data_IF_060531866561
#
_entry.id   IF_060531866561
#
_cell.length_a   1.000
_cell.length_b   1.000
_cell.length_c   1.000
_cell.angle_alpha   90.00
_cell.angle_beta   90.00
_cell.angle_gamma   90.00
#
_symmetry.space_group_name_H-M   'P 1'
#
loop_
_entity.id
_entity.type
_entity.pdbx_description
1 polymer ?
#
# COMPACT_ATOMS: atom_id res chain seq x y z
N UNK A 1 23.79 -64.34 17.99
CA UNK A 1 23.95 -63.11 17.48
C UNK A 1 22.92 -63.02 16.29
N UNK A 2 21.89 -62.34 16.90
CA UNK A 2 21.31 -61.39 15.33
C UNK A 2 21.83 -60.21 14.93
N UNK A 3 21.75 -60.17 13.75
CA UNK A 3 22.49 -58.77 12.63
C UNK A 3 21.13 -57.80 12.74
N UNK A 4 21.52 -56.66 13.43
CA UNK A 4 20.48 -55.34 13.27
C UNK A 4 20.59 -55.14 11.90
N UNK A 5 18.93 -54.90 11.44
CA UNK A 5 18.59 -54.73 10.21
C UNK A 5 18.87 -52.98 10.84
N UNK A 6 19.72 -52.22 9.72
CA UNK A 6 19.80 -50.55 9.65
C UNK A 6 18.41 -50.38 8.74
N UNK A 7 17.67 -49.24 9.63
CA UNK A 7 16.29 -49.17 9.08
C UNK A 7 16.73 -47.68 8.23
N UNK A 8 16.50 -47.47 7.26
CA UNK A 8 16.45 -46.72 5.56
C UNK A 8 15.73 -45.43 6.33
N UNK A 9 16.50 -44.53 6.96
CA UNK A 9 15.10 -43.45 7.49
C UNK A 9 15.15 -42.56 6.07
N UNK A 10 14.17 -42.64 5.55
CA UNK A 10 13.60 -42.47 3.96
C UNK A 10 13.56 -40.55 4.29
N UNK A 11 14.87 -39.98 4.47
CA UNK A 11 14.60 -38.81 4.52
C UNK A 11 13.03 -37.93 3.36
N UNK A 12 12.07 -37.61 4.29
CA UNK A 12 11.20 -37.23 3.92
C UNK A 12 11.48 -35.83 3.00
N UNK A 13 11.39 -35.32 1.94
CA UNK A 13 11.93 -34.24 1.18
C UNK A 13 10.81 -33.00 1.47
N UNK A 14 11.18 -32.21 2.60
CA UNK A 14 10.59 -31.56 2.81
C UNK A 14 10.01 -30.55 1.67
N UNK A 15 8.87 -30.49 1.02
CA UNK A 15 8.40 -29.67 0.09
C UNK A 15 8.72 -28.62 0.24
N UNK A 16 9.63 -27.40 -0.71
CA UNK A 16 9.60 -26.19 -0.13
C UNK A 16 8.63 -25.04 -0.25
N UNK A 17 8.12 -24.43 0.71
CA UNK A 17 7.00 -23.72 0.95
C UNK A 17 7.26 -22.40 0.02
N UNK A 18 6.09 -22.16 -0.56
CA UNK A 18 6.04 -21.05 -1.82
C UNK A 18 4.37 -20.01 -1.26
N UNK A 19 5.10 -19.06 -1.54
CA UNK A 19 4.06 -17.91 -1.43
C UNK A 19 4.62 -17.09 -2.51
N UNK A 20 2.68 -16.86 -3.26
CA UNK A 20 2.83 -15.96 -4.55
C UNK A 20 2.11 -14.57 -3.71
N UNK A 21 3.26 -13.38 -4.18
CA UNK A 21 2.56 -12.03 -3.94
C UNK A 21 2.11 -12.00 -5.35
N UNK A 22 1.13 -11.31 -4.94
CA UNK A 22 -0.12 -10.57 -5.98
C UNK A 22 -0.44 -9.25 -5.41
N UNK A 23 0.37 -8.11 -5.67
CA UNK A 23 0.07 -6.92 -5.51
C UNK A 23 -0.46 -6.20 -7.29
N UNK A 24 -1.14 -5.03 -6.58
CA UNK A 24 -1.43 -3.96 -8.05
C UNK A 24 -0.30 -3.38 -8.68
N UNK A 25 0.34 -4.27 -9.74
CA UNK A 25 1.48 -3.66 -9.40
C UNK A 25 1.67 -2.14 -10.32
N UNK A 26 0.35 -1.42 -10.90
CA UNK A 26 0.03 -0.22 -10.91
C UNK A 26 0.36 1.07 -9.99
N UNK A 27 0.19 0.61 -8.86
CA UNK A 27 0.47 1.08 -7.57
C UNK A 27 1.43 0.82 -6.59
N UNK A 28 2.51 1.92 -6.70
CA UNK A 28 3.66 1.92 -6.33
C UNK A 28 4.32 1.43 -4.56
N UNK A 29 3.18 1.92 -4.07
CA UNK A 29 2.79 1.67 -2.53
C UNK A 29 2.48 0.02 -2.09
N UNK A 30 1.85 -0.25 -3.40
CA UNK A 30 1.29 -1.86 -2.82
C UNK A 30 3.03 -3.01 -2.96
N UNK A 31 3.87 -2.57 -4.57
CA UNK A 31 4.52 -3.14 -4.82
C UNK A 31 5.44 -2.85 -3.92
N UNK A 32 6.30 -1.95 -3.10
CA UNK A 32 6.99 -1.44 -1.96
C UNK A 32 6.63 -2.25 -0.63
N UNK A 33 5.60 -2.55 -0.45
CA UNK A 33 4.70 -3.00 0.31
C UNK A 33 5.26 -4.66 0.39
N UNK A 34 4.75 -5.01 -0.61
CA UNK A 34 4.58 -7.01 -1.39
C UNK A 34 6.33 -7.16 -1.26
N UNK A 35 7.07 -6.24 -1.38
CA UNK A 35 8.64 -6.27 -1.67
C UNK A 35 9.07 -6.24 -0.41
N UNK A 36 8.97 -5.35 0.99
CA UNK A 36 9.12 -5.46 2.37
C UNK A 36 8.61 -6.50 3.00
N UNK A 37 7.53 -7.27 2.63
CA UNK A 37 7.40 -8.32 3.58
C UNK A 37 7.59 -9.42 3.08
N UNK A 38 8.09 -9.52 1.34
CA UNK A 38 8.74 -11.01 1.03
C UNK A 38 10.16 -10.91 1.44
N UNK A 39 10.72 -9.47 1.59
CA UNK A 39 11.68 -9.81 2.16
C UNK A 39 12.19 -9.98 3.26
N UNK A 40 11.40 -10.34 4.28
CA UNK A 40 11.00 -11.16 5.73
C UNK A 40 10.89 -12.44 5.97
N UNK A 41 10.24 -13.10 4.71
CA UNK A 41 9.90 -14.35 4.99
C UNK A 41 11.08 -14.79 5.20
N UNK A 42 11.04 -15.92 5.79
CA UNK A 42 12.53 -17.22 6.14
C UNK A 42 13.04 -17.64 4.81
N UNK A 43 14.25 -17.89 4.78
CA UNK A 43 15.03 -18.35 3.63
C UNK A 43 14.84 -19.67 2.69
N UNK A 44 14.01 -20.11 3.51
CA UNK A 44 13.48 -21.50 2.67
C UNK A 44 12.17 -21.85 2.33
N UNK A 45 11.57 -20.16 2.34
CA UNK A 45 10.31 -20.00 1.75
C UNK A 45 10.63 -19.31 0.40
N UNK A 46 10.07 -19.68 -0.60
CA UNK A 46 9.76 -19.45 -2.34
C UNK A 46 9.01 -18.31 -2.34
N UNK A 47 9.40 -17.13 -2.89
CA UNK A 47 8.42 -15.95 -2.64
C UNK A 47 8.63 -15.51 -4.17
N UNK A 48 7.47 -15.72 -4.77
CA UNK A 48 7.02 -15.29 -6.46
C UNK A 48 6.03 -14.51 -6.50
N UNK A 49 6.29 -13.72 -7.89
CA UNK A 49 5.23 -12.24 -7.73
C UNK A 49 4.22 -12.16 -9.10
N UNK A 50 3.51 -12.13 -9.15
CA UNK A 50 2.70 -12.12 -10.31
C UNK A 50 1.70 -10.48 -10.42
N UNK A 51 1.30 -10.35 -11.49
CA UNK A 51 0.80 -9.53 -11.49
C UNK A 51 -0.13 -8.84 -13.06
N UNK A 52 -0.83 -7.83 -13.33
CA UNK A 52 -1.18 -7.58 -14.44
C UNK A 52 -1.01 -6.30 -15.49
N UNK A 53 0.06 -5.46 -14.69
CA UNK A 53 0.63 -4.14 -14.98
C UNK A 53 1.95 -4.55 -15.27
N UNK A 54 3.08 -4.06 -16.42
CA UNK A 54 4.52 -4.41 -16.40
C UNK A 54 5.22 -3.27 -15.33
N UNK A 55 4.12 -2.09 -14.86
CA UNK A 55 4.20 -0.61 -14.16
C UNK A 55 5.09 -1.46 -12.95
N UNK A 56 6.15 -0.49 -12.40
CA UNK A 56 6.74 -0.88 -11.32
C UNK A 56 7.07 -2.36 -11.05
N UNK A 57 7.29 -3.28 -11.75
CA UNK A 57 7.85 -5.15 -11.76
C UNK A 57 9.59 -4.59 -11.80
N UNK A 58 10.27 -3.51 -12.37
CA UNK A 58 11.58 -3.27 -12.10
C UNK A 58 12.17 -3.39 -10.12
N UNK A 59 11.54 -2.93 -9.68
CA UNK A 59 11.58 -2.71 -8.67
C UNK A 59 11.48 -4.38 -7.63
N UNK A 60 10.72 -4.72 -8.04
CA UNK A 60 10.54 -6.30 -7.43
C UNK A 60 11.82 -7.38 -8.50
N UNK A 61 11.97 -7.03 -9.75
CA UNK A 61 13.48 -7.80 -9.96
C UNK A 61 14.80 -7.42 -9.42
N UNK A 62 14.72 -6.08 -9.11
CA UNK A 62 16.03 -5.59 -8.48
C UNK A 62 15.95 -5.59 -7.03
N UNK A 63 14.93 -6.40 -6.61
CA UNK A 63 14.77 -6.71 -4.91
C UNK A 63 15.25 -8.38 -5.00
N UNK A 64 15.59 -9.13 -6.09
CA UNK A 64 15.88 -9.99 -6.72
C UNK A 64 15.00 -11.20 -6.87
N UNK A 65 13.82 -11.13 -6.69
CA UNK A 65 12.58 -12.38 -7.00
C UNK A 65 11.94 -12.24 -8.22
N UNK A 66 12.01 -13.27 -9.01
CA UNK A 66 10.73 -13.63 -9.84
C UNK A 66 9.22 -13.06 -10.10
N UNK A 67 9.37 -12.52 -10.81
CA UNK A 67 7.72 -11.47 -11.44
C UNK A 67 7.28 -12.57 -13.00
N UNK A 68 5.70 -12.93 -12.81
CA UNK A 68 5.35 -13.77 -13.75
C UNK A 68 4.21 -12.28 -13.89
N UNK A 69 4.15 -11.89 -15.03
CA UNK A 69 3.23 -11.11 -16.16
C UNK A 69 2.32 -11.36 -16.08
N UNK A 70 0.81 -11.36 -15.29
CA UNK A 70 -0.62 -12.10 -16.48
C UNK A 70 -1.12 -11.47 -17.21
N UNK A 71 -2.00 -12.20 -18.24
CA UNK A 71 -3.14 -11.44 -19.27
C UNK A 71 -4.52 -11.43 -18.65
N UNK A 72 -5.43 -10.85 -18.66
CA UNK A 72 -5.27 -9.59 -19.80
C UNK A 72 -3.75 -8.44 -18.74
N UNK A 73 -3.23 -7.93 -20.06
CA UNK A 73 -2.41 -6.82 -19.55
C UNK A 73 -3.25 -5.64 -19.13
N UNK A 74 -3.38 -4.80 -18.36
CA UNK A 74 -3.29 -3.30 -18.41
C UNK A 74 -2.28 -2.22 -19.27
N UNK A 75 -3.18 -1.87 -19.85
CA UNK A 75 -2.31 -0.65 -20.52
C UNK A 75 -1.95 0.38 -19.77
N UNK A 76 -0.98 1.51 -20.01
CA UNK A 76 -0.75 2.61 -18.93
C UNK A 76 -2.20 3.21 -19.07
N UNK A 77 -3.17 3.55 -19.87
CA UNK A 77 -4.24 3.92 -19.48
C UNK A 77 -5.32 3.61 -18.58
N UNK A 78 -5.47 2.55 -18.76
CA UNK A 78 -6.03 1.43 -17.77
C UNK A 78 -5.52 1.32 -16.62
N UNK A 79 -4.47 1.25 -16.39
CA UNK A 79 -3.47 1.10 -14.94
C UNK A 79 -3.54 2.96 -14.27
N UNK A 80 -3.99 3.75 -15.19
CA UNK A 80 -3.81 5.37 -14.98
C UNK A 80 -5.50 5.15 -14.04
N UNK A 81 -6.24 5.18 -15.16
CA UNK A 81 -7.55 5.08 -14.46
C UNK A 81 -8.28 3.87 -13.14
N UNK A 82 -7.17 2.81 -13.19
CA UNK A 82 -7.59 2.52 -11.95
C UNK A 82 -7.11 2.62 -10.25
N UNK A 83 -5.75 3.37 -10.83
CA UNK A 83 -4.88 4.79 -9.65
C UNK A 83 -5.61 5.52 -9.37
N UNK A 84 -6.83 6.49 -10.42
CA UNK A 84 -7.78 7.13 -10.45
C UNK A 84 -8.57 7.06 -9.33
N UNK A 85 -9.18 5.54 -9.55
CA UNK A 85 -10.81 5.02 -8.91
C UNK A 85 -10.01 5.31 -7.40
N UNK A 86 -8.69 4.23 -7.52
CA UNK A 86 -8.04 3.81 -5.82
C UNK A 86 -7.85 4.73 -5.39
N UNK A 87 -7.72 6.48 -5.69
CA UNK A 87 -7.38 7.41 -5.06
C UNK A 87 -8.64 8.09 -5.13
N UNK A 88 -9.83 7.66 -5.34
CA UNK A 88 -11.22 8.96 -5.51
C UNK A 88 -11.41 9.86 -6.48
N UNK A 89 -10.16 9.88 -7.67
CA UNK A 89 -10.30 10.77 -8.43
C UNK A 89 -11.09 10.44 -9.65
N UNK A 90 -11.50 9.44 -9.64
CA UNK A 90 -12.71 8.57 -10.39
C UNK A 90 -14.23 8.00 -9.61
N UNK A 91 -14.96 7.94 -9.63
CA UNK A 91 -15.80 6.81 -9.32
C UNK A 91 -16.27 5.82 -10.17
N UNK A 92 -15.65 5.44 -11.51
CA UNK A 92 -15.71 4.86 -12.54
C UNK A 92 -15.15 3.71 -11.90
N UNK A 93 -15.25 2.44 -11.81
CA UNK A 93 -14.59 1.20 -11.56
C UNK A 93 -13.94 0.78 -13.33
N UNK A 94 -12.49 0.63 -13.04
CA UNK A 94 -11.75 0.03 -14.22
C UNK A 94 -12.14 -1.54 -14.49
N UNK A 95 -12.28 -2.03 -14.13
CA UNK A 95 -12.22 -3.48 -13.87
C UNK A 95 -13.99 -4.07 -14.43
N UNK A 96 -14.00 -3.93 -16.02
CA UNK A 96 -15.34 -4.51 -16.63
C UNK A 96 -15.51 -5.98 -16.07
N UNK A 97 -16.36 -6.78 -15.85
CA UNK A 97 -16.72 -7.99 -15.69
C UNK A 97 -16.12 -9.07 -16.86
N UNK A 98 -15.98 -8.68 -18.10
CA UNK A 98 -14.97 -9.69 -19.11
C UNK A 98 -13.63 -9.83 -18.42
N UNK A 99 -12.89 -8.25 -17.90
CA UNK A 99 -11.64 -8.41 -17.82
C UNK A 99 -11.43 -9.00 -16.22
N UNK A 100 -12.62 -8.90 -15.75
CA UNK A 100 -12.09 -9.48 -13.50
C UNK A 100 -12.51 -11.29 -14.06
N UNK A 101 -13.26 -11.53 -14.81
CA UNK A 101 -13.42 -12.95 -15.41
C UNK A 101 -11.77 -13.66 -15.54
N UNK A 102 -11.60 -12.87 -17.15
CA UNK A 102 -10.21 -13.14 -17.55
C UNK A 102 -9.07 -13.05 -16.33
N UNK A 103 -8.79 -11.91 -15.90
CA UNK A 103 -8.46 -12.31 -14.62
C UNK A 103 -8.65 -13.51 -13.76
N UNK A 104 -9.59 -13.89 -13.45
CA UNK A 104 -9.22 -14.87 -12.75
C UNK A 104 -8.76 -16.12 -12.99
N UNK A 105 -9.44 -16.63 -14.43
CA UNK A 105 -8.83 -17.34 -15.30
C UNK A 105 -7.17 -17.38 -14.93
N UNK A 106 -6.83 -16.31 -15.40
CA UNK A 106 -5.16 -16.28 -15.50
C UNK A 106 -4.91 -16.85 -14.26
N UNK A 107 -5.25 -16.16 -13.23
CA UNK A 107 -4.78 -16.56 -11.48
C UNK A 107 -4.59 -17.75 -11.35
N UNK A 108 -5.87 -18.08 -11.24
CA UNK A 108 -6.61 -19.74 -11.27
C UNK A 108 -5.37 -20.57 -12.25
N UNK A 109 -4.89 -20.48 -13.34
CA UNK A 109 -3.90 -21.37 -13.95
C UNK A 109 -2.54 -20.86 -13.21
N UNK A 110 -2.59 -20.08 -12.70
CA UNK A 110 -1.05 -20.15 -12.46
C UNK A 110 -0.94 -20.56 -10.94
N UNK A 111 -2.27 -20.56 -9.86
CA UNK A 111 -2.32 -21.33 -8.92
C UNK A 111 -1.93 -22.64 -8.99
N UNK A 112 -2.92 -23.41 -9.67
CA UNK A 112 -2.88 -24.55 -9.94
C UNK A 112 -1.37 -25.12 -10.89
N UNK A 113 -0.49 -24.32 -11.13
CA UNK A 113 0.83 -24.65 -11.80
C UNK A 113 1.73 -24.76 -10.78
N UNK A 114 1.73 -23.23 -9.78
CA UNK A 114 2.76 -22.83 -8.86
C UNK A 114 2.81 -23.57 -7.63
N UNK A 115 1.12 -23.99 -6.89
CA UNK A 115 0.62 -24.82 -6.24
C UNK A 115 1.26 -23.78 -5.00
N UNK A 116 0.72 -22.61 -4.63
CA UNK A 116 1.46 -21.60 -3.19
C UNK A 116 0.88 -22.06 -2.16
N UNK A 117 1.42 -21.61 -0.63
CA UNK A 117 1.12 -22.64 0.45
C UNK A 117 0.24 -21.38 0.71
N UNK A 118 0.08 -20.04 0.19
CA UNK A 118 -0.61 -18.78 0.49
C UNK A 118 -0.46 -17.90 -0.87
N UNK A 119 -1.73 -16.55 -0.82
CA UNK A 119 -1.55 -15.92 -1.62
C UNK A 119 -1.24 -14.53 -0.63
N UNK A 120 -0.30 -13.54 -1.16
CA UNK A 120 -0.60 -11.96 -0.52
C UNK A 120 -0.55 -11.77 -1.10
N UNK A 121 -1.65 -10.43 -1.25
CA UNK A 121 -2.38 -9.27 -1.62
C UNK A 121 -2.22 -8.29 -1.10
N UNK A 122 -2.02 -7.13 -2.05
CA UNK A 122 -2.77 -5.50 -2.02
C UNK A 122 -3.84 -5.53 -2.14
N UNK A 123 -4.42 -4.20 -2.76
CA UNK A 123 -5.59 -4.33 -3.48
C UNK A 123 -6.10 -4.90 -4.21
N UNK A 124 -5.77 -6.13 -4.82
CA UNK A 124 -6.12 -7.16 -5.76
C UNK A 124 -7.45 -7.59 -5.63
N UNK A 125 -8.51 -7.30 -6.23
CA UNK A 125 -9.68 -7.78 -6.47
C UNK A 125 -10.18 -9.05 -6.70
N UNK A 126 -9.52 -9.32 -7.53
CA UNK A 126 -9.86 -10.68 -8.39
C UNK A 126 -9.59 -11.85 -7.51
N UNK A 127 -8.15 -11.88 -6.96
CA UNK A 127 -7.63 -12.78 -5.86
C UNK A 127 -8.47 -12.77 -4.65
N UNK A 128 -9.56 -12.10 -4.36
CA UNK A 128 -10.28 -12.75 -3.09
C UNK A 128 -11.56 -13.97 -3.91
N UNK A 129 -11.59 -13.79 -5.32
CA UNK A 129 -12.27 -15.01 -6.09
C UNK A 129 -11.64 -16.11 -6.74
N UNK A 130 -10.48 -16.02 -6.85
CA UNK A 130 -9.50 -17.04 -7.62
C UNK A 130 -8.95 -18.01 -6.62
N UNK A 131 -8.27 -16.71 -4.81
CA UNK A 131 -7.77 -17.60 -3.97
C UNK A 131 -8.70 -19.06 -3.58
N UNK A 132 -9.95 -18.42 -3.40
CA UNK A 132 -10.84 -19.00 -2.69
C UNK A 132 -11.48 -20.24 -3.24
N UNK A 133 -11.49 -19.75 -4.99
CA UNK A 133 -11.30 -21.10 -6.31
C UNK A 133 -10.57 -21.90 -6.11
N UNK A 134 -9.47 -21.67 -5.71
CA UNK A 134 -8.64 -22.84 -5.76
C UNK A 134 -8.36 -23.12 -4.15
N UNK A 135 -8.82 -22.47 -3.10
CA UNK A 135 -8.34 -22.97 -1.29
C UNK A 135 -7.41 -22.85 -1.26
N UNK A 136 -6.62 -21.94 -1.51
CA UNK A 136 -5.75 -21.28 -1.22
C UNK A 136 -5.88 -20.21 -0.37
N UNK A 137 -5.04 -20.23 0.65
CA UNK A 137 -5.21 -19.05 2.10
C UNK A 137 -4.51 -17.42 1.05
N UNK A 138 -6.06 -16.82 1.59
CA UNK A 138 -5.22 -15.25 1.47
C UNK A 138 -4.68 -14.59 2.46
N UNK A 139 -4.12 -13.72 2.33
CA UNK A 139 -3.46 -12.93 2.89
C UNK A 139 -3.37 -11.56 2.50
N UNK A 140 -4.09 -10.18 3.46
CA UNK A 140 -3.75 -8.73 2.72
C UNK A 140 -3.11 -8.21 3.54
N UNK A 141 -2.14 -7.91 3.03
CA UNK A 141 -1.50 -6.73 3.30
C UNK A 141 -2.05 -5.40 3.67
N UNK A 142 -2.51 -4.30 4.56
CA UNK A 142 -3.24 -3.42 4.11
C UNK A 142 -3.22 -1.96 5.16
N UNK A 143 -3.65 -0.87 5.13
CA UNK A 143 -3.46 0.12 5.56
C UNK A 143 -4.77 0.02 6.57
N UNK A 144 -4.47 0.04 8.03
CA UNK A 144 -5.72 0.43 9.13
C UNK A 144 -7.17 1.37 8.31
N UNK A 145 -6.81 2.37 7.93
CA UNK A 145 -7.70 3.39 7.57
C UNK A 145 -8.73 2.07 6.60
N UNK A 146 -8.11 1.53 5.99
CA UNK A 146 -8.60 0.68 5.01
C UNK A 146 -9.58 -0.67 5.01
N UNK A 147 -9.38 -1.07 6.55
CA UNK A 147 -9.67 -2.58 6.97
C UNK A 147 -11.18 -2.05 8.16
N UNK A 148 -11.76 -3.38 8.18
CA UNK A 148 -12.94 -3.93 8.81
C UNK A 148 -12.38 -3.22 10.40
N UNK A 149 -11.00 -3.01 10.72
CA UNK A 149 -11.09 -2.92 12.23
C UNK A 149 -11.06 -0.88 12.40
N UNK A 150 -10.84 -0.59 11.15
CA UNK A 150 -11.16 0.60 11.39
C UNK A 150 -12.84 0.89 11.19
N UNK A 151 -13.43 0.46 10.73
CA UNK A 151 -14.94 0.53 10.67
C UNK A 151 -15.56 0.20 12.04
N UNK A 152 -14.98 -0.78 12.66
CA UNK A 152 -15.15 -1.37 14.44
C UNK A 152 -14.89 0.19 14.64
N UNK A 153 -13.24 -0.11 14.99
CA UNK A 153 -13.31 1.33 15.59
C UNK A 153 -13.95 2.84 15.58
N UNK A 154 -14.22 3.15 14.26
CA UNK A 154 -15.11 4.28 13.94
C UNK A 154 -16.41 4.06 15.02
N UNK A 155 -17.20 2.59 14.48
CA UNK A 155 -18.45 2.86 15.34
C UNK A 155 -18.29 2.88 16.70
N UNK A 156 -17.57 1.75 17.15
CA UNK A 156 -17.29 1.81 18.74
C UNK A 156 -16.92 3.60 19.66
N UNK A 157 -16.44 3.74 18.83
CA UNK A 157 -15.62 5.62 19.68
C UNK A 157 -16.55 6.74 19.02
N UNK A 158 -17.14 6.44 17.55
CA UNK A 158 -18.42 7.64 17.26
C UNK A 158 -17.34 8.66 16.40
N UNK A 159 -15.93 8.31 16.29
CA UNK A 159 -14.70 8.79 15.45
C UNK A 159 -13.98 8.27 14.55
N UNK A 160 -14.39 9.01 13.04
CA UNK A 160 -13.98 8.29 12.04
C UNK A 160 -12.56 8.41 11.87
N UNK A 161 -12.33 9.29 12.59
CA UNK A 161 -10.14 9.39 12.25
C UNK A 161 -9.53 10.22 11.76
N UNK A 162 -10.65 11.23 10.93
CA UNK A 162 -10.17 12.23 9.76
C UNK A 162 -11.00 13.35 9.75
N UNK A 163 -11.84 13.44 10.91
CA UNK A 163 -12.82 14.52 10.62
C UNK A 163 -12.78 15.44 11.41
N UNK A 164 -12.15 16.49 11.85
CA UNK A 164 -12.48 17.09 13.15
C UNK A 164 -12.97 17.33 14.47
N UNK A 165 -12.53 17.45 15.26
CA UNK A 165 -13.21 17.62 16.41
C UNK A 165 -12.80 18.36 17.87
N UNK A 166 -13.40 19.94 17.56
CA UNK A 166 -12.67 20.79 17.73
C UNK A 166 -14.04 21.65 18.56
N UNK A 167 -14.90 21.24 18.36
CA UNK A 167 -16.63 22.06 18.30
C UNK A 167 -17.30 20.63 18.64
N UNK A 168 -18.65 21.53 19.78
CA UNK A 168 -19.40 20.13 19.60
C UNK A 168 -20.53 19.58 18.40
N UNK A 169 -20.25 20.56 17.64
CA UNK A 169 -20.83 20.23 16.42
C UNK A 169 -19.87 19.16 15.39
N UNK A 170 -18.89 19.16 15.24
CA UNK A 170 -17.88 18.36 15.01
C UNK A 170 -18.00 17.81 15.45
N UNK A 171 -17.76 17.28 16.45
CA UNK A 171 -17.84 16.06 17.51
C UNK A 171 -19.18 14.85 16.92
N UNK A 172 -20.24 16.45 16.97
CA UNK A 172 -21.56 15.04 16.30
C UNK A 172 -21.64 14.76 14.77
N UNK A 173 -21.12 15.85 13.61
CA UNK A 173 -20.79 15.36 12.62
C UNK A 173 -20.13 13.97 12.61
N UNK A 174 -19.00 14.07 12.94
CA UNK A 174 -18.03 12.82 13.40
C UNK A 174 -18.57 11.58 13.88
N UNK A 175 -19.32 11.36 14.99
CA UNK A 175 -20.22 10.41 15.40
C UNK A 175 -21.09 10.10 14.32
N UNK A 176 -21.80 10.96 13.79
CA UNK A 176 -22.63 10.35 12.22
C UNK A 176 -22.27 10.04 11.52
N UNK A 177 -21.11 10.47 10.99
CA UNK A 177 -20.25 9.60 10.10
C UNK A 177 -19.59 8.55 9.86
N UNK A 178 -18.99 8.12 11.53
CA UNK A 178 -18.64 7.56 11.74
C UNK A 178 -19.47 6.08 11.63
N UNK A 179 -20.87 5.97 12.29
CA UNK A 179 -21.94 5.03 12.17
C UNK A 179 -21.72 5.04 10.68
N UNK A 180 -22.35 6.18 9.66
CA UNK A 180 -22.26 6.04 8.58
C UNK A 180 -21.59 5.45 7.74
N UNK A 181 -19.79 5.76 7.75
CA UNK A 181 -19.50 4.92 7.26
C UNK A 181 -19.20 3.67 7.76
N UNK A 182 -19.34 3.06 8.72
CA UNK A 182 -19.48 1.48 9.25
C UNK A 182 -20.52 0.96 8.39
N UNK A 183 -21.46 1.49 8.49
CA UNK A 183 -22.94 0.98 7.72
C UNK A 183 -23.08 1.09 6.43
N UNK A 184 -22.17 1.76 5.68
CA UNK A 184 -21.75 1.98 3.97
C UNK A 184 -20.94 0.67 3.99
N UNK A 185 -19.48 0.83 4.49
CA UNK A 185 -18.48 -0.10 4.57
C UNK A 185 -18.86 -1.90 4.33
N UNK A 186 -19.99 -2.05 5.86
CA UNK A 186 -20.55 -3.15 5.98
C UNK A 186 -21.89 -3.56 5.17
N UNK A 187 -22.37 -2.92 4.43
CA UNK A 187 -23.62 -3.28 4.05
C UNK A 187 -24.07 -2.63 2.56
N UNK A 188 -22.95 -1.89 1.75
CA UNK A 188 -22.81 -1.28 0.37
C UNK A 188 -22.15 -3.05 -0.44
N UNK A 189 -22.71 -3.31 -1.33
CA UNK A 189 -22.46 -4.74 -1.67
C UNK A 189 -21.53 -4.18 -2.92
N UNK A 190 -20.57 -5.21 -3.13
CA UNK A 190 -19.56 -4.92 -4.30
C UNK A 190 -20.70 -4.91 -5.89
N UNK A 191 -19.83 -4.41 -7.01
CA UNK A 191 -20.23 -4.56 -7.48
C UNK A 191 -20.58 -5.67 -8.51
N UNK A 192 -22.29 -5.35 -8.98
CA UNK A 192 -22.52 -7.25 -9.46
C UNK A 192 -21.69 -7.87 -10.05
N UNK A 193 -20.72 -7.58 -10.58
CA UNK A 193 -19.60 -7.61 -11.66
C UNK A 193 -19.17 -9.16 -10.80
N UNK A 194 -18.38 -9.21 -9.37
CA UNK A 194 -17.76 -9.64 -8.35
C UNK A 194 -18.91 -10.86 -8.19
N UNK A 195 -20.03 -10.60 -8.00
CA UNK A 195 -20.99 -11.82 -7.47
C UNK A 195 -21.17 -12.88 -8.45
N UNK A 196 -21.44 -12.39 -9.61
CA UNK A 196 -21.39 -12.73 -11.18
C UNK A 196 -20.13 -13.86 -11.24
N UNK A 197 -19.37 -13.46 -11.28
CA UNK A 197 -17.69 -14.15 -11.54
C UNK A 197 -17.82 -15.17 -10.45
N UNK A 198 -17.62 -14.41 -9.38
CA UNK A 198 -17.57 -15.44 -8.23
C UNK A 198 -18.55 -16.72 -8.20
N UNK A 199 -19.47 -16.35 -8.54
CA UNK A 199 -20.90 -17.69 -8.54
C UNK A 199 -20.24 -18.60 -9.95
N UNK A 200 -19.99 -18.28 -10.90
CA UNK A 200 -19.22 -18.72 -12.28
C UNK A 200 -18.02 -19.66 -12.16
N UNK A 201 -17.30 -19.04 -11.06
CA UNK A 201 -16.17 -20.05 -10.01
C UNK A 201 -16.00 -20.61 -8.64
N UNK A 202 -17.43 -20.97 -8.70
CA UNK A 202 -18.04 -21.78 -7.72
C UNK A 202 -17.21 -21.25 -6.17
N UNK A 203 -17.44 -19.92 -6.15
CA UNK A 203 -17.83 -19.11 -5.13
C UNK A 203 -18.46 -17.98 -4.56
N UNK A 204 -18.64 -17.95 -3.08
CA UNK A 204 -19.95 -17.58 -2.37
C UNK A 204 -19.24 -16.40 -1.97
N UNK A 205 -18.99 -15.16 -2.46
CA UNK A 205 -18.89 -14.10 -1.62
C UNK A 205 -19.70 -13.15 -0.19
N UNK A 206 -18.87 -12.85 0.75
CA UNK A 206 -19.75 -12.16 1.90
C UNK A 206 -20.47 -10.84 1.25
N UNK A 207 -21.66 -10.21 1.96
CA UNK A 207 -22.23 -9.55 1.71
C UNK A 207 -21.69 -7.91 2.12
N UNK A 208 -21.45 -6.82 1.56
CA UNK A 208 -20.87 -5.67 1.96
C UNK A 208 -19.64 -5.68 1.68
N UNK A 209 -19.01 -4.42 1.08
CA UNK A 209 -17.92 -4.32 0.07
C UNK A 209 -16.33 -4.63 1.13
N UNK A 210 -16.69 -4.44 2.40
CA UNK A 210 -15.16 -4.48 3.03
C UNK A 210 -15.42 -5.96 3.27
N UNK A 211 -16.41 -6.48 3.72
CA UNK A 211 -16.90 -8.25 4.27
C UNK A 211 -16.09 -8.93 2.86
N UNK A 212 -16.35 -8.66 1.68
CA UNK A 212 -16.46 -9.24 0.47
C UNK A 212 -14.72 -9.21 0.05
N UNK A 213 -14.31 -7.65 0.62
CA UNK A 213 -12.45 -7.76 0.33
C UNK A 213 -11.79 -7.94 1.98
N UNK A 214 -12.89 -9.10 2.57
CA UNK A 214 -11.88 -9.13 4.03
C UNK A 214 -11.08 -10.87 3.20
N UNK A 215 -9.50 -10.71 3.60
CA UNK A 215 -8.69 -11.80 3.58
C UNK A 215 -9.00 -13.43 4.53
N UNK A 216 -8.75 -14.26 4.62
CA UNK A 216 -8.40 -15.60 5.32
C UNK A 216 -7.72 -14.40 6.72
N UNK A 217 -6.49 -13.93 6.15
CA UNK A 217 -5.72 -13.16 7.44
C UNK A 217 -5.34 -11.93 6.67
N UNK A 218 -5.50 -10.70 7.58
CA UNK A 218 -5.32 -9.28 7.05
C UNK A 218 -4.35 -8.86 8.21
N UNK A 219 -3.34 -8.51 7.71
CA UNK A 219 -2.38 -8.10 8.30
C UNK A 219 -2.11 -6.27 7.94
N UNK A 220 -2.39 -5.58 9.37
CA UNK A 220 -2.57 -3.89 9.32
C UNK A 220 -1.18 -3.83 9.51
N UNK A 221 -0.86 -3.07 8.73
CA UNK A 221 0.65 -1.96 8.87
C UNK A 221 0.64 -1.29 9.21
N UNK A 222 0.56 -0.99 10.36
CA UNK A 222 0.41 0.14 11.13
C UNK A 222 0.91 0.22 12.19
N UNK A 223 2.22 0.93 13.05
CA UNK A 223 2.64 1.32 13.99
C UNK A 223 1.29 1.02 15.20
N UNK A 224 1.52 -0.14 16.38
CA UNK A 224 0.35 -0.82 17.31
C UNK A 224 0.30 0.45 18.40
N UNK A 225 1.23 1.49 18.16
CA UNK A 225 1.27 2.65 19.74
C UNK A 225 -0.11 3.83 19.15
N UNK A 226 -0.29 3.75 17.41
CA UNK A 226 -0.61 4.60 16.44
C UNK A 226 -2.40 4.28 16.80
N UNK A 227 -2.40 2.82 17.69
CA UNK A 227 -4.34 2.43 17.64
C UNK A 227 -4.63 2.49 19.07
N UNK A 228 -6.11 2.98 19.38
CA UNK A 228 -6.70 2.74 20.81
C UNK A 228 -6.19 1.37 21.35
N UNK A 229 -5.25 1.49 23.05
CA UNK A 229 -5.22 0.22 23.46
C UNK A 229 -6.73 -0.66 23.68
N UNK A 230 -7.42 -0.44 23.34
CA UNK A 230 -8.79 -0.75 24.00
C UNK A 230 -9.23 -1.62 22.79
N UNK A 231 -8.73 -1.37 21.60
CA UNK A 231 -9.09 -1.57 20.38
C UNK A 231 -8.93 -3.19 20.32
N UNK A 232 -10.31 -3.99 19.83
CA UNK A 232 -10.34 -5.27 19.77
C UNK A 232 -10.19 -5.34 17.97
N UNK A 233 -8.79 -6.26 17.63
CA UNK A 233 -9.40 -6.71 16.08
C UNK A 233 -9.83 -7.95 16.05
N UNK A 234 -10.54 -7.20 14.82
CA UNK A 234 -11.68 -8.73 14.65
C UNK A 234 -11.17 -9.86 13.91
N UNK A 235 -11.79 -10.96 14.13
CA UNK A 235 -10.89 -12.39 13.84
C UNK A 235 -10.19 -12.87 12.39
N UNK A 236 -9.64 -12.62 12.18
CA UNK A 236 -8.16 -13.07 11.11
C UNK A 236 -7.52 -11.41 10.69
N UNK A 237 -7.40 -11.07 11.67
CA UNK A 237 -6.74 -9.66 11.64
C UNK A 237 -5.83 -9.08 12.78
N UNK A 238 -4.47 -9.16 12.37
CA UNK A 238 -3.42 -8.61 13.36
C UNK A 238 -2.75 -7.41 12.68
N UNK A 239 -2.03 -6.70 14.06
CA UNK A 239 -1.20 -5.40 13.62
C UNK A 239 0.13 -6.31 13.66
N UNK A 240 0.84 -5.97 12.57
CA UNK A 240 2.12 -6.40 11.99
C UNK A 240 3.38 -5.16 12.08
N UNK A 241 3.03 -4.24 12.46
CA UNK A 241 3.58 -2.87 12.64
C UNK A 241 3.80 -2.16 11.43
N UNK A 242 4.90 -1.44 11.19
CA UNK A 242 5.20 0.03 9.95
C UNK A 242 5.70 -0.99 9.13
N UNK A 243 5.01 -1.19 7.48
CA UNK A 243 5.92 -1.69 6.03
C UNK A 243 5.91 -0.23 5.88
N UNK A 244 7.42 0.37 5.52
CA UNK A 244 7.38 1.14 4.52
C UNK A 244 8.93 0.54 3.64
N UNK A 245 8.74 1.06 2.64
CA UNK A 245 9.67 1.00 1.58
C UNK A 245 11.61 0.99 1.90
N UNK A 246 11.92 0.14 1.42
CA UNK A 246 13.41 0.49 1.95
C UNK A 246 14.09 -0.48 0.25
N UNK A 247 13.30 0.49 -0.54
CA UNK A 247 14.17 0.12 -2.07
C UNK A 247 15.80 0.29 -2.16
N UNK A 248 16.52 0.07 -2.83
CA UNK A 248 18.13 0.35 -3.03
C UNK A 248 17.57 1.69 -4.19
N UNK A 249 19.26 2.32 -3.87
CA UNK A 249 19.29 3.84 -4.81
C UNK A 249 20.05 4.19 -3.97
N UNK A 250 20.74 5.71 -4.90
CA UNK A 250 21.81 6.45 -4.73
C UNK A 250 20.80 8.11 -4.26
N UNK A 251 21.56 8.31 -2.91
CA UNK A 251 21.42 9.99 -2.94
C UNK A 251 22.03 10.75 -3.63
N UNK A 252 20.95 11.87 -4.17
CA UNK A 252 22.20 13.02 -4.58
C UNK A 252 23.70 13.30 -4.28
N UNK A 253 24.71 13.49 -5.09
CA UNK A 253 25.53 13.66 -4.71
C UNK A 253 25.51 15.00 -3.83
N UNK A 254 24.85 15.86 -4.75
CA UNK A 254 24.69 17.87 -4.02
C UNK A 254 24.14 17.73 -2.64
N UNK A 255 23.49 16.36 -1.85
CA UNK A 255 22.85 16.21 -0.25
C UNK A 255 23.88 16.90 0.42
N UNK A 256 25.35 16.49 0.40
CA UNK A 256 26.25 16.82 1.42
C UNK A 256 26.08 18.10 1.50
N UNK A 257 26.46 19.18 0.24
CA UNK A 257 26.28 20.45 0.06
C UNK A 257 25.16 21.28 0.28
N UNK A 258 24.12 20.75 0.55
CA UNK A 258 22.86 20.96 1.44
C UNK A 258 23.23 21.06 2.74
N UNK A 259 23.63 19.59 3.48
CA UNK A 259 24.16 19.56 4.71
C UNK A 259 24.78 20.25 5.62
N UNK A 260 25.54 20.86 4.23
CA UNK A 260 27.24 21.56 4.97
C UNK A 260 26.92 23.02 5.89
N UNK A 261 25.08 23.55 5.19
CA UNK A 261 25.26 24.58 5.48
C UNK A 261 24.38 24.83 6.81
N UNK A 262 24.15 26.08 7.40
CA UNK A 262 23.32 26.15 8.68
C UNK A 262 22.15 26.28 8.50
N UNK A 263 20.96 26.08 7.40
CA UNK A 263 19.60 26.31 6.42
C UNK A 263 19.35 24.83 7.12
N UNK A 264 18.10 24.63 7.52
CA UNK A 264 17.97 23.37 7.68
C UNK A 264 17.11 23.11 6.46
N UNK A 265 17.52 21.45 6.33
CA UNK A 265 16.63 20.47 5.05
C UNK A 265 15.20 20.57 5.45
N UNK A 266 14.66 20.92 4.30
CA UNK A 266 13.14 20.24 3.91
C UNK A 266 12.76 19.37 3.24
N UNK A 267 12.69 18.10 3.25
CA UNK A 267 12.33 17.33 3.10
C UNK A 267 10.85 16.96 2.30
N UNK A 268 10.30 17.50 0.60
CA UNK A 268 9.05 17.82 0.30
C UNK A 268 8.78 16.04 -0.54
N UNK A 269 7.59 15.85 -0.04
CA UNK A 269 7.29 14.73 -0.85
C UNK A 269 5.95 14.21 -0.97
N UNK A 270 5.13 14.27 -2.40
CA UNK A 270 3.77 14.08 -2.22
C UNK A 270 3.49 12.62 -2.95
N UNK A 271 4.32 11.85 -3.15
CA UNK A 271 4.01 10.41 -3.80
C UNK A 271 3.63 10.53 -5.16
N UNK A 272 2.17 9.87 -5.06
CA UNK A 272 1.57 9.60 -6.42
C UNK A 272 0.33 10.32 -6.36
N UNK A 273 -0.25 10.93 -5.30
CA UNK A 273 -1.50 11.96 -5.06
C UNK A 273 -0.74 13.82 -5.69
N UNK A 274 -0.15 13.89 -5.30
CA UNK A 274 0.41 15.19 -5.91
C UNK A 274 -0.24 15.95 -6.88
N UNK A 275 -0.74 16.82 -7.65
CA UNK A 275 -0.72 17.67 -8.86
C UNK A 275 0.05 18.70 -8.86
N UNK A 276 0.04 19.27 -9.79
CA UNK A 276 1.37 20.15 -10.37
C UNK A 276 1.33 21.49 -9.87
N UNK A 277 -0.02 22.23 -9.77
CA UNK A 277 -0.33 23.01 -8.81
C UNK A 277 -0.47 23.79 -8.16
N UNK A 278 -0.56 22.33 -6.87
CA UNK A 278 -0.55 21.96 -5.54
C UNK A 278 1.25 22.04 -5.22
N UNK A 279 1.89 21.46 -5.97
CA UNK A 279 3.39 20.93 -5.68
C UNK A 279 4.12 22.69 -5.91
N UNK A 280 3.75 23.26 -7.23
CA UNK A 280 4.36 24.33 -7.41
C UNK A 280 4.06 25.82 -6.38
N UNK A 281 2.78 25.87 -5.77
CA UNK A 281 2.15 26.46 -4.72
C UNK A 281 2.89 26.10 -3.38
N UNK A 282 3.47 24.86 -3.17
CA UNK A 282 4.44 24.74 -2.16
C UNK A 282 5.57 24.63 -2.24
N UNK A 283 6.48 24.26 -3.25
CA UNK A 283 7.48 24.84 -3.42
C UNK A 283 7.76 26.94 -3.41
N UNK A 284 6.93 27.67 -4.16
CA UNK A 284 7.09 28.95 -4.05
C UNK A 284 7.12 29.29 -3.29
N UNK A 285 5.98 28.83 -2.02
CA UNK A 285 5.97 29.01 -0.58
C UNK A 285 7.54 29.02 0.42
N UNK A 286 8.03 27.70 0.23
CA UNK A 286 9.89 27.00 0.70
C UNK A 286 10.41 27.80 0.14
N UNK A 287 10.23 28.33 -1.44
CA UNK A 287 11.35 29.00 -1.76
C UNK A 287 11.90 30.43 -0.78
N UNK A 288 10.67 31.17 -0.50
CA UNK A 288 10.68 32.12 0.76
C UNK A 288 11.15 32.08 2.23
N UNK A 289 11.20 30.87 2.47
CA UNK A 289 12.09 30.44 3.66
C UNK A 289 13.44 30.57 3.35
N UNK A 290 13.72 30.46 4.79
CA UNK A 290 15.24 30.64 5.13
C UNK A 290 15.71 29.07 5.59
N UNK A 291 15.98 27.53 4.02
CA UNK A 291 15.60 26.45 4.33
C UNK A 291 16.15 26.19 2.98
N UNK A 292 16.59 24.79 2.76
CA UNK A 292 17.16 24.04 1.67
C UNK A 292 15.91 22.96 1.44
N UNK A 293 15.57 22.64 0.53
CA UNK A 293 14.22 21.75 -0.16
C UNK A 293 14.91 20.59 -0.88
N UNK A 294 14.52 19.45 -0.47
CA UNK A 294 14.66 18.41 -1.23
C UNK A 294 13.23 17.49 -1.72
N UNK A 295 13.39 17.78 -3.36
CA UNK A 295 11.57 17.53 -3.26
C UNK A 295 11.73 16.52 -4.51
N UNK A 296 11.75 15.10 -4.08
CA UNK A 296 11.21 14.01 -5.23
C UNK A 296 9.70 14.61 -5.62
N UNK A 297 9.32 14.73 -6.71
CA UNK A 297 8.71 15.48 -7.21
C UNK A 297 8.87 15.83 -8.76
N UNK A 298 9.66 15.27 -9.21
CA UNK A 298 10.21 15.36 -10.73
C UNK A 298 8.78 15.27 -11.42
N UNK A 299 8.35 13.92 -11.34
CA UNK A 299 6.79 13.53 -12.03
C UNK A 299 5.80 14.51 -11.62
N UNK A 300 5.66 15.61 -11.01
CA UNK A 300 4.84 16.09 -10.88
C UNK A 300 4.70 17.65 -12.17
N UNK A 301 5.84 17.49 -12.32
CA UNK A 301 6.44 18.93 -12.78
C UNK A 301 6.51 19.02 -14.55
N UNK A 302 6.53 19.87 -14.99
CA UNK A 302 6.95 20.13 -16.38
C UNK A 302 8.43 20.49 -16.51
N UNK A 303 9.00 20.20 -17.94
CA UNK A 303 10.18 20.75 -17.75
C UNK A 303 10.54 22.23 -17.81
N UNK A 304 9.59 23.48 -18.35
CA UNK A 304 9.33 24.46 -18.37
C UNK A 304 9.17 25.05 -16.68
N UNK A 305 8.91 24.70 -15.90
CA UNK A 305 8.35 24.47 -14.30
C UNK A 305 10.03 24.53 -13.46
N UNK A 306 11.15 23.28 -14.13
CA UNK A 306 12.31 24.06 -13.20
C UNK A 306 12.76 25.14 -13.26
N UNK A 307 12.65 25.51 -14.82
CA UNK A 307 13.62 27.11 -14.98
C UNK A 307 13.58 27.94 -14.38
N UNK A 308 11.79 27.80 -13.53
CA UNK A 308 11.22 29.20 -12.32
C UNK A 308 11.85 28.82 -11.28
N UNK A 309 12.21 27.52 -10.67
CA UNK A 309 12.15 26.93 -9.42
C UNK A 309 13.04 27.85 -8.51
N UNK A 310 12.88 28.13 -7.70
CA UNK A 310 13.72 29.23 -6.34
C UNK A 310 14.87 28.27 -5.90
N UNK A 311 15.90 28.97 -6.02
CA UNK A 311 17.75 28.53 -5.95
C UNK A 311 17.63 27.39 -5.04
N UNK A 312 16.92 27.30 -3.68
CA UNK A 312 16.86 26.44 -2.50
C UNK A 312 16.21 25.18 -2.57
N UNK A 313 15.57 25.24 -3.65
CA UNK A 313 14.49 24.02 -4.15
C UNK A 313 15.29 23.52 -4.94
N UNK A 314 15.31 21.97 -4.65
CA UNK A 314 16.07 20.75 -5.33
C UNK A 314 15.16 19.63 -5.33
N UNK A 315 14.94 19.57 -6.81
CA UNK A 315 14.09 18.38 -7.03
C UNK A 315 14.52 17.42 -7.89
N UNK A 316 14.44 16.29 -7.61
CA UNK A 316 14.65 15.11 -7.63
C UNK A 316 13.51 14.00 -8.57
N UNK A 317 13.59 12.85 -9.13
CA UNK A 317 13.01 11.71 -9.49
C UNK A 317 12.96 10.99 -7.81
N UNK A 318 12.15 9.63 -7.91
CA UNK A 318 12.39 9.34 -6.70
C UNK A 318 13.93 9.24 -5.74
N UNK A 319 13.73 8.99 -4.63
CA UNK A 319 15.24 8.71 -3.86
C UNK A 319 14.77 7.99 -2.76
N UNK A 320 15.63 7.32 -2.60
CA UNK A 320 15.56 6.23 -1.55
C UNK A 320 15.79 7.20 0.07
N UNK A 321 14.42 7.53 0.47
CA UNK A 321 14.26 8.36 1.81
C UNK A 321 14.85 7.64 3.12
N UNK A 322 14.40 6.47 3.35
CA UNK A 322 14.86 5.92 4.37
C UNK A 322 16.36 5.50 4.62
N UNK A 323 17.56 6.18 3.40
CA UNK A 323 18.57 6.28 3.72
C UNK A 323 19.41 8.41 3.98
N UNK A 324 18.22 9.19 4.18
CA UNK A 324 18.85 10.32 4.06
C UNK A 324 19.17 10.34 5.70
N UNK A 325 18.36 9.67 7.31
CA UNK A 325 18.69 9.55 8.11
C UNK A 325 18.40 10.94 8.76
N UNK A 326 19.68 11.31 10.04
CA UNK A 326 19.19 12.92 10.79
C UNK A 326 19.54 13.99 9.78
N UNK A 327 19.85 13.83 8.11
CA UNK A 327 19.94 15.00 7.35
C UNK A 327 18.57 15.67 7.01
N UNK A 328 17.85 15.65 7.08
CA UNK A 328 16.36 15.83 7.43
C UNK A 328 15.68 16.48 8.60
N UNK A 329 15.46 17.80 8.79
CA UNK A 329 15.21 18.56 9.69
C UNK A 329 13.86 18.45 9.87
N UNK A 330 12.71 18.85 8.71
CA UNK A 330 11.23 18.83 8.76
C UNK A 330 10.77 18.14 7.26
N UNK A 331 10.24 16.97 7.51
CA UNK A 331 9.37 16.56 6.42
C UNK A 331 8.08 17.30 6.00
N UNK A 332 7.51 17.69 4.42
CA UNK A 332 6.24 17.75 3.85
C UNK A 332 5.90 16.75 3.40
N UNK A 333 4.65 16.27 3.53
CA UNK A 333 4.35 14.96 3.35
C UNK A 333 2.43 15.15 2.55
N UNK A 334 2.39 14.21 1.56
CA UNK A 334 0.91 13.91 1.32
C UNK A 334 -0.42 13.31 2.46
N UNK A 335 1.06 12.63 3.39
CA UNK A 335 0.50 11.94 4.33
C UNK A 335 0.26 10.64 4.23
N UNK A 336 0.23 10.07 2.71
CA UNK A 336 0.55 8.38 2.32
C UNK A 336 1.45 7.12 3.57
N UNK A 337 0.64 6.22 3.75
CA UNK A 337 0.57 5.86 4.90
C UNK A 337 2.43 5.39 5.21
N UNK A 338 3.59 5.06 3.77
CA UNK A 338 4.58 4.72 3.55
C UNK A 338 5.62 6.18 3.81
N UNK A 339 4.92 7.42 3.24
CA UNK A 339 6.47 8.34 3.84
C UNK A 339 5.47 9.18 5.44
N UNK A 340 4.33 8.78 5.69
CA UNK A 340 4.07 8.86 7.34
C UNK A 340 5.39 8.04 8.27
N UNK A 341 4.82 6.25 7.65
CA UNK A 341 5.96 5.92 8.46
C UNK A 341 7.29 5.90 8.10
N UNK A 342 8.19 6.26 6.99
CA UNK A 342 9.30 6.59 6.68
C UNK A 342 9.65 7.68 8.26
N UNK A 343 8.85 9.22 7.96
CA UNK A 343 9.04 9.94 8.93
C UNK A 343 9.35 10.10 10.26
N UNK A 344 8.10 8.92 10.80
CA UNK A 344 8.26 8.14 12.28
C UNK A 344 9.51 7.78 12.43
N UNK A 345 10.01 6.48 11.60
CA UNK A 345 10.92 6.10 11.86
C UNK A 345 12.54 6.35 11.93
N UNK A 346 12.30 7.21 10.97
CA UNK A 346 13.95 8.23 10.65
C UNK A 346 13.60 9.58 11.88
N UNK A 347 12.51 9.90 13.02
CA UNK A 347 12.43 11.01 13.72
C UNK A 347 11.88 12.18 13.47
N UNK A 348 11.80 12.31 11.73
CA UNK A 348 11.25 13.43 11.41
C UNK A 348 10.39 14.38 11.76
N UNK A 349 10.13 15.53 12.65
CA UNK A 349 8.54 15.64 12.43
C UNK A 349 7.84 16.05 11.01
N UNK A 350 6.73 16.28 10.93
CA UNK A 350 6.49 16.49 9.36
C UNK A 350 4.82 17.00 9.51
N UNK A 351 4.36 17.84 8.59
CA UNK A 351 3.62 18.53 8.04
C UNK A 351 2.70 17.83 7.34
N UNK A 352 1.85 17.56 7.16
CA UNK A 352 0.90 16.93 6.52
C UNK A 352 0.15 17.60 5.16
N UNK A 353 0.01 17.24 4.21
CA UNK A 353 -0.92 18.12 3.15
C UNK A 353 -1.76 16.63 2.82
N UNK A 354 -2.69 16.44 3.29
CA UNK A 354 -3.52 15.48 2.80
C UNK A 354 -4.47 15.81 1.61
N UNK A 355 -4.76 14.94 0.98
CA UNK A 355 -5.54 14.70 -0.47
C UNK A 355 -6.45 13.74 -0.65
N UNK A 356 -6.66 12.74 0.45
CA UNK A 356 -7.68 11.92 0.53
C UNK A 356 -7.81 11.68 2.35
N UNK A 357 -8.68 10.49 2.26
CA UNK A 357 -9.15 10.13 3.53
C UNK A 357 -8.25 9.28 4.46
N UNK A 358 -7.36 8.67 4.20
CA UNK A 358 -6.59 7.66 4.44
C UNK A 358 -5.46 8.71 4.72
N UNK A 359 -4.49 9.48 3.93
CA UNK A 359 -3.84 10.59 4.07
C UNK A 359 -4.53 11.37 5.53
N UNK A 360 -5.58 11.83 5.53
CA UNK A 360 -5.70 12.65 6.61
C UNK A 360 -5.92 11.73 7.91
N UNK A 361 -5.92 10.78 7.60
CA UNK A 361 -6.43 9.66 9.13
C UNK A 361 -4.59 9.56 9.22
N UNK A 362 -3.64 9.25 8.47
CA UNK A 362 -2.49 9.06 9.28
C UNK A 362 -1.88 10.53 9.36
N UNK A 363 -1.99 11.83 9.30
CA UNK A 363 -1.59 12.72 9.69
C UNK A 363 -2.01 12.98 10.78
N UNK A 364 -3.49 13.06 11.39
CA UNK A 364 -4.11 13.29 12.42
C UNK A 364 -3.21 12.36 13.73
N UNK A 365 -3.30 11.50 14.21
CA UNK A 365 -2.19 10.62 14.45
C UNK A 365 -0.93 10.53 14.84
#
# INVERSE_FOLDING_TARGET
>A
MPQGTTGDVVAVRRRTSRVLFAPETFNFAEVTRAIEVARRMPSHVECVFAGFSPRNTEYIRAAGFEFRLLTPYLSEEEGRLALDFDQGRSLRHPFTEKMLAQRVTSERVLLRSLRPDAVVIGVTPSQFISARAECVPLVFVRPFAYSLAHLEAARSTGATGFLPRTSPEEYLVDNVAAHALHALGTRLPLPRSFYSVARANGVSLPQGVLAGLTADLNLIATAPHLLPGWLRMPQGHRVVGPVYARLPGELPEFLADLTAGPQPLVYFAMGSSGNRDLVLNVLAGLGRADCQVLAPVRSHLRQEDLETLPRNVHVTDWLPAHQLGDAVDLAITHGGEGTVQTSCVQGWPFIGIPLQFEQRFNVQR
#
